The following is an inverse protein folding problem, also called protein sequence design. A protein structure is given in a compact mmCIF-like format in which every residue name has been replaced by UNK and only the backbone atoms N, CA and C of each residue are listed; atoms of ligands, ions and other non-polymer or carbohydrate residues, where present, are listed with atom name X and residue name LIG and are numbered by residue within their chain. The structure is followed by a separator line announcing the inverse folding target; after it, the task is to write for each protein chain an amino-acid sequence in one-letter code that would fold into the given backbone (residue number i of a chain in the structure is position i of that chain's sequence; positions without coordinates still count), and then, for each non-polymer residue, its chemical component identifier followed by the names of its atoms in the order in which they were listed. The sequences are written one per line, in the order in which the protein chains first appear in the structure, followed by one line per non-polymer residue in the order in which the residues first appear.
data_IF_432214131717
#
_entry.id   IF_432214131717
#
_cell.length_a   1.000
_cell.length_b   1.000
_cell.length_c   1.000
_cell.angle_alpha   90.00
_cell.angle_beta   90.00
_cell.angle_gamma   90.00
#
_symmetry.space_group_name_H-M   'P 1'
#
loop_
_entity.id
_entity.type
_entity.pdbx_description
1 polymer ?
#
# COMPACT_ATOMS: atom_id res chain seq x y z
N UNK A 1 3.85 -48.49 -16.52
CA UNK A 1 4.61 -46.78 -16.23
C UNK A 1 6.03 -46.81 -16.10
N UNK A 2 6.80 -46.37 -16.46
CA UNK A 2 8.40 -46.25 -15.92
C UNK A 2 8.30 -44.61 -15.27
N UNK A 3 9.59 -44.71 -13.89
CA UNK A 3 9.43 -43.64 -13.43
C UNK A 3 11.29 -43.39 -14.15
N UNK A 4 11.52 -42.19 -14.87
CA UNK A 4 13.19 -42.73 -15.41
C UNK A 4 13.47 -41.39 -14.23
N UNK A 5 14.78 -41.48 -13.78
CA UNK A 5 15.41 -40.76 -12.84
C UNK A 5 16.77 -40.45 -13.86
N UNK A 6 17.04 -39.37 -14.34
CA UNK A 6 18.24 -39.55 -14.99
C UNK A 6 19.18 -38.23 -13.91
N UNK A 7 19.98 -38.41 -13.84
CA UNK A 7 20.95 -37.38 -13.00
C UNK A 7 21.45 -36.33 -13.64
N UNK A 8 21.03 -36.03 -15.02
CA UNK A 8 21.26 -34.64 -15.77
C UNK A 8 19.98 -34.23 -15.98
N UNK A 9 19.00 -34.78 -16.02
CA UNK A 9 17.90 -33.89 -15.81
C UNK A 9 16.72 -34.60 -14.64
N UNK A 10 16.94 -34.86 -13.82
CA UNK A 10 16.18 -34.94 -12.63
C UNK A 10 15.43 -36.61 -12.84
N UNK A 11 13.79 -36.22 -12.03
CA UNK A 11 12.54 -37.06 -12.13
C UNK A 11 11.85 -36.67 -13.53
N UNK A 12 11.51 -37.30 -14.02
CA UNK A 12 10.56 -37.46 -15.00
C UNK A 12 9.52 -38.01 -15.05
N UNK A 13 8.14 -37.88 -14.69
CA UNK A 13 6.56 -38.12 -14.44
C UNK A 13 6.53 -38.48 -15.80
N UNK A 14 5.74 -39.75 -16.33
CA UNK A 14 4.38 -39.74 -17.30
C UNK A 14 3.34 -38.95 -17.12
N UNK A 15 3.39 -38.06 -18.09
CA UNK A 15 1.93 -37.35 -18.19
C UNK A 15 0.42 -37.86 -18.10
N UNK A 16 -0.41 -37.45 -17.21
CA UNK A 16 -1.59 -37.74 -16.88
C UNK A 16 -1.50 -38.75 -15.79
N UNK A 17 -1.39 -39.14 -14.96
CA UNK A 17 -1.08 -39.92 -14.04
C UNK A 17 -1.90 -39.18 -12.72
N UNK A 18 -3.36 -39.89 -12.11
CA UNK A 18 -3.68 -38.86 -10.45
C UNK A 18 -2.63 -39.11 -9.29
N UNK A 19 -2.25 -37.58 -9.22
CA UNK A 19 -1.29 -37.48 -8.38
C UNK A 19 0.39 -37.06 -8.92
N UNK A 20 0.30 -37.57 -10.21
CA UNK A 20 1.43 -36.68 -11.00
C UNK A 20 1.45 -35.57 -11.87
N UNK A 21 2.02 -34.49 -11.41
CA UNK A 21 1.89 -33.27 -12.16
C UNK A 21 2.19 -33.70 -13.82
N UNK A 22 1.76 -32.91 -14.38
CA UNK A 22 1.67 -33.04 -15.77
C UNK A 22 2.81 -31.82 -16.37
N UNK A 23 3.67 -31.58 -15.55
CA UNK A 23 4.80 -30.08 -15.54
C UNK A 23 6.08 -30.38 -14.81
N UNK A 24 6.68 -29.21 -14.48
CA UNK A 24 7.80 -29.09 -13.63
C UNK A 24 7.06 -28.76 -12.08
N UNK A 25 7.91 -29.98 -11.44
CA UNK A 25 7.64 -30.33 -10.09
C UNK A 25 8.75 -28.76 -9.81
N UNK A 26 8.05 -27.94 -8.48
CA UNK A 26 8.57 -27.09 -8.25
C UNK A 26 9.34 -27.63 -7.08
N UNK A 27 10.72 -27.18 -7.31
CA UNK A 27 11.62 -27.66 -5.97
C UNK A 27 11.87 -26.53 -4.61
N UNK A 28 12.42 -27.31 -3.62
CA UNK A 28 11.82 -26.53 -2.10
C UNK A 28 12.54 -25.06 -1.98
N UNK A 29 14.05 -25.31 -3.04
CA UNK A 29 14.99 -23.69 -2.90
C UNK A 29 15.46 -23.40 -4.18
N UNK A 30 14.68 -23.90 -5.09
CA UNK A 30 14.75 -23.15 -6.61
C UNK A 30 14.13 -21.44 -6.75
N UNK A 31 14.60 -20.75 -7.34
CA UNK A 31 13.97 -19.85 -8.26
C UNK A 31 13.26 -20.07 -9.21
N UNK A 32 11.67 -20.22 -8.89
CA UNK A 32 10.51 -20.18 -9.68
C UNK A 32 9.83 -19.48 -10.52
N UNK A 33 9.03 -19.62 -11.54
CA UNK A 33 7.61 -18.69 -12.07
C UNK A 33 6.75 -19.70 -11.47
N UNK A 34 6.08 -19.51 -11.41
CA UNK A 34 4.95 -20.25 -11.30
C UNK A 34 3.53 -19.59 -12.21
N UNK A 35 3.46 -20.19 -13.40
CA UNK A 35 2.22 -19.47 -14.08
C UNK A 35 0.61 -20.55 -14.13
N UNK A 36 -0.51 -20.12 -14.45
CA UNK A 36 -1.74 -20.44 -14.26
C UNK A 36 -1.75 -21.34 -12.95
N UNK A 37 -1.46 -21.09 -11.92
CA UNK A 37 -1.31 -21.28 -10.64
C UNK A 37 -2.66 -20.55 -9.99
N UNK A 38 -3.43 -21.29 -9.29
CA UNK A 38 -4.58 -21.43 -8.22
C UNK A 38 -4.24 -21.29 -6.95
N UNK A 39 -3.84 -20.88 -6.21
CA UNK A 39 -3.72 -20.91 -4.46
C UNK A 39 -5.01 -21.34 -3.96
N UNK A 40 -5.36 -22.21 -3.04
CA UNK A 40 -6.33 -22.26 -2.34
C UNK A 40 -5.93 -22.62 -0.42
N UNK A 41 -7.02 -21.84 0.38
CA UNK A 41 -6.64 -22.14 1.59
C UNK A 41 -5.83 -20.72 2.18
N UNK A 42 -5.20 -20.22 3.12
CA UNK A 42 -4.58 -19.58 4.14
C UNK A 42 -3.07 -19.73 2.77
N UNK A 43 -2.45 -18.76 2.44
CA UNK A 43 -0.95 -18.34 2.02
C UNK A 43 0.09 -18.14 2.74
N UNK A 44 0.82 -18.51 3.40
CA UNK A 44 2.18 -17.77 4.13
C UNK A 44 3.42 -17.54 3.22
N UNK A 45 3.57 -15.69 2.70
CA UNK A 45 4.35 -15.35 2.20
C UNK A 45 5.91 -14.65 3.27
N UNK A 46 6.93 -15.35 3.64
CA UNK A 46 8.27 -14.46 4.70
C UNK A 46 7.98 -13.38 3.83
N UNK A 47 9.03 -13.00 3.31
CA UNK A 47 9.31 -11.19 2.86
C UNK A 47 9.07 -11.47 1.35
N UNK A 48 7.86 -11.67 1.20
CA UNK A 48 7.24 -11.86 -0.21
C UNK A 48 7.52 -10.19 -0.75
N UNK A 49 7.54 -9.74 -1.97
CA UNK A 49 7.41 -8.52 -2.37
C UNK A 49 6.11 -8.55 -3.23
N UNK A 50 4.89 -7.69 -2.97
CA UNK A 50 3.77 -8.11 -3.80
C UNK A 50 3.86 -6.66 -4.90
N UNK A 51 3.65 -7.26 -6.34
CA UNK A 51 3.60 -6.60 -7.59
C UNK A 51 2.68 -6.27 -7.56
N UNK A 52 1.88 -5.05 -7.53
CA UNK A 52 0.88 -4.63 -7.84
C UNK A 52 0.30 -5.56 -9.43
N UNK A 53 -0.98 -6.14 -9.76
CA UNK A 53 -1.04 -6.65 -10.66
C UNK A 53 -1.71 -5.56 -11.80
N UNK A 54 -0.68 -5.65 -13.00
CA UNK A 54 -1.20 -4.74 -14.42
C UNK A 54 -2.81 -5.16 -14.62
N UNK A 55 -3.71 -4.41 -14.64
CA UNK A 55 -5.01 -5.25 -15.10
C UNK A 55 -6.05 -4.64 -14.47
N UNK A 56 -7.30 -5.26 -14.85
CA UNK A 56 -8.62 -5.04 -13.76
C UNK A 56 -8.55 -5.55 -12.71
N UNK A 57 -9.30 -4.76 -11.64
CA UNK A 57 -9.05 -4.47 -10.74
C UNK A 57 -9.67 -6.29 -9.86
N UNK A 58 -9.52 -7.09 -8.84
CA UNK A 58 -9.67 -5.70 -7.91
C UNK A 58 -9.07 -5.83 -5.98
N UNK A 59 -7.57 -5.77 -6.95
CA UNK A 59 -6.47 -6.11 -5.66
C UNK A 59 -5.58 -4.16 -5.79
N UNK A 60 -6.35 -3.72 -4.76
CA UNK A 60 -5.86 -2.28 -4.18
C UNK A 60 -5.50 -1.89 -2.90
N UNK A 61 -4.02 -2.96 -2.94
CA UNK A 61 -2.98 -2.28 -1.55
C UNK A 61 -2.82 -1.03 -1.91
N UNK A 62 -2.97 -0.37 -0.55
CA UNK A 62 -2.16 0.79 0.02
C UNK A 62 -0.61 0.78 -0.78
N UNK A 63 -0.29 1.77 -1.79
CA UNK A 63 0.87 2.13 -2.49
C UNK A 63 1.98 2.73 -0.85
N UNK A 64 1.02 3.44 -0.15
CA UNK A 64 1.54 4.32 0.58
C UNK A 64 1.17 5.10 1.78
N UNK A 65 1.25 5.04 3.13
CA UNK A 65 0.51 5.18 3.91
C UNK A 65 1.37 6.09 5.19
N UNK A 66 0.80 6.86 5.91
CA UNK A 66 1.54 7.35 7.12
C UNK A 66 0.66 7.93 8.08
N UNK A 67 1.14 8.06 9.18
CA UNK A 67 0.65 8.34 10.23
C UNK A 67 1.32 9.47 11.33
N UNK A 68 0.52 10.27 11.68
CA UNK A 68 1.83 11.90 11.84
C UNK A 68 0.99 12.65 13.22
N UNK A 69 1.93 12.97 14.02
CA UNK A 69 1.32 14.45 14.60
C UNK A 69 0.92 15.62 13.92
N UNK A 70 -0.22 16.03 13.96
CA UNK A 70 -0.13 17.32 13.28
C UNK A 70 0.52 18.57 13.54
N UNK A 71 0.65 18.66 14.97
CA UNK A 71 0.93 19.81 15.91
C UNK A 71 2.86 19.93 15.11
N UNK A 72 2.99 18.72 15.53
CA UNK A 72 4.98 18.85 15.46
C UNK A 72 5.44 18.42 14.09
N UNK A 73 4.68 17.66 13.25
CA UNK A 73 4.66 17.06 11.80
C UNK A 73 5.54 15.81 11.99
N UNK A 74 5.14 15.31 13.32
CA UNK A 74 6.40 13.90 13.72
C UNK A 74 5.98 12.55 13.44
N UNK A 75 6.14 11.96 12.28
CA UNK A 75 5.63 10.67 12.23
C UNK A 75 5.70 9.56 12.62
N UNK A 76 4.81 8.96 13.06
CA UNK A 76 4.52 7.74 13.57
C UNK A 76 4.66 6.49 13.46
N UNK A 77 4.33 6.29 12.27
CA UNK A 77 4.09 5.29 11.47
C UNK A 77 4.17 5.91 9.66
N UNK A 78 4.83 5.09 9.06
CA UNK A 78 5.09 5.08 7.32
C UNK A 78 5.09 4.42 6.59
N UNK A 79 5.00 4.12 5.37
CA UNK A 79 5.40 3.12 4.35
C UNK A 79 5.51 3.89 3.39
N UNK A 80 6.53 4.17 2.15
CA UNK A 80 6.58 4.89 1.15
C UNK A 80 6.50 6.52 1.29
N UNK A 81 6.51 7.32 2.19
CA UNK A 81 6.81 8.22 3.21
C UNK A 81 7.91 8.66 3.94
N UNK A 82 8.94 9.68 2.92
CA UNK A 82 9.91 10.73 3.59
C UNK A 82 9.87 11.12 4.42
N UNK A 83 8.78 11.94 4.22
CA UNK A 83 9.04 13.46 5.43
C UNK A 83 7.37 13.66 4.92
N UNK A 84 6.55 14.80 6.52
CA UNK A 84 5.75 15.43 6.16
C UNK A 84 6.08 16.34 6.65
N UNK A 85 5.77 18.06 6.02
CA UNK A 85 6.14 19.04 5.81
C UNK A 85 4.86 19.70 6.76
N UNK A 86 4.87 20.56 7.96
CA UNK A 86 4.24 21.09 8.13
C UNK A 86 4.06 22.81 7.78
N UNK A 87 3.35 23.26 6.74
CA UNK A 87 3.09 24.73 6.44
C UNK A 87 2.41 25.47 7.17
N UNK A 88 2.15 25.40 7.88
CA UNK A 88 0.97 26.03 8.97
C UNK A 88 0.22 25.39 9.96
N UNK A 89 -0.75 25.96 10.57
CA UNK A 89 -1.51 25.16 11.63
C UNK A 89 -3.00 24.54 10.62
N UNK A 90 -2.64 23.42 10.87
CA UNK A 90 -3.77 22.18 9.77
C UNK A 90 -2.94 21.92 8.22
N UNK A 91 -2.05 22.71 8.01
CA UNK A 91 -1.72 22.21 6.43
C UNK A 91 0.07 21.46 6.43
N UNK A 92 -0.49 20.97 5.57
CA UNK A 92 0.78 19.98 5.32
C UNK A 92 0.89 19.04 4.10
N UNK A 93 2.53 19.16 3.47
CA UNK A 93 2.70 18.71 2.54
C UNK A 93 3.19 17.46 2.82
N UNK A 94 2.31 15.98 2.25
CA UNK A 94 3.11 14.48 2.72
C UNK A 94 3.86 14.32 1.32
N UNK A 95 5.17 13.91 1.18
CA UNK A 95 6.84 13.41 0.54
C UNK A 95 6.39 12.05 0.70
N UNK A 96 6.43 11.43 -0.96
CA UNK A 96 6.29 9.95 -0.88
C UNK A 96 8.15 9.80 -1.29
N UNK A 97 8.49 8.43 -0.76
CA UNK A 97 9.98 8.16 -1.03
C UNK A 97 9.87 7.56 -2.70
N UNK A 98 9.01 7.15 -2.96
CA UNK A 98 9.01 6.52 -4.32
C UNK A 98 7.53 6.68 -4.80
N UNK A 99 8.12 7.66 -6.09
CA UNK A 99 7.01 8.02 -6.76
C UNK A 99 6.14 7.38 -7.60
N UNK A 100 4.68 7.90 -7.43
CA UNK A 100 3.79 7.13 -8.62
C UNK A 100 4.10 7.33 -9.78
N UNK A 101 3.99 6.42 -10.58
CA UNK A 101 3.92 6.39 -12.13
C UNK A 101 3.11 7.33 -12.81
N UNK A 102 2.55 7.93 -12.48
CA UNK A 102 1.43 9.60 -12.62
C UNK A 102 0.41 10.43 -11.66
N UNK A 103 -0.27 11.00 -11.49
CA UNK A 103 -1.02 11.77 -10.59
C UNK A 103 -2.60 11.12 -10.77
N UNK A 104 -2.62 10.08 -11.41
CA UNK A 104 -4.02 9.32 -11.10
C UNK A 104 -4.18 8.31 -10.15
N UNK A 105 -4.14 8.71 -9.05
CA UNK A 105 -3.90 7.99 -7.68
C UNK A 105 -4.91 8.77 -7.02
N UNK A 106 -5.36 7.59 -5.91
CA UNK A 106 -6.23 8.17 -4.54
C UNK A 106 -5.67 8.24 -3.63
N UNK A 107 -5.85 9.32 -2.99
CA UNK A 107 -5.53 9.95 -1.61
C UNK A 107 -6.34 9.78 -0.33
N UNK A 108 -6.55 8.62 0.31
CA UNK A 108 -7.72 9.29 1.60
C UNK A 108 -7.08 9.71 2.79
N UNK A 109 -7.21 10.92 3.09
CA UNK A 109 -7.06 11.64 4.30
C UNK A 109 -7.98 11.63 5.50
N UNK A 110 -7.48 11.69 7.03
CA UNK A 110 -8.29 11.52 7.95
C UNK A 110 -7.67 12.10 9.13
N UNK A 111 -8.37 12.76 10.18
CA UNK A 111 -7.73 13.18 11.20
C UNK A 111 -8.79 12.69 12.53
N UNK A 112 -7.92 12.67 13.91
CA UNK A 112 -8.91 12.74 14.97
C UNK A 112 -9.16 14.02 14.76
N UNK A 113 -10.51 13.97 15.85
CA UNK A 113 -11.22 15.29 16.49
C UNK A 113 -10.16 16.17 17.37
N UNK A 114 -10.46 17.60 17.05
CA UNK A 114 -9.96 18.45 17.73
C UNK A 114 -10.25 18.51 18.98
N UNK A 115 -9.46 18.72 20.39
CA UNK A 115 -10.50 18.76 21.62
C UNK A 115 -11.35 19.87 21.81
N UNK A 116 -11.37 20.69 21.21
CA UNK A 116 -12.15 21.65 20.91
C UNK A 116 -13.58 21.34 20.66
N UNK A 117 -14.30 20.22 20.05
CA UNK A 117 -15.50 19.54 19.90
C UNK A 117 -16.29 20.27 18.48
N UNK A 118 -15.47 20.95 17.70
CA UNK A 118 -15.42 21.45 16.56
C UNK A 118 -15.69 19.98 15.38
N UNK A 119 -16.38 20.36 14.63
CA UNK A 119 -16.10 18.91 13.24
C UNK A 119 -15.03 19.84 12.28
N UNK A 120 -14.17 18.55 12.47
CA UNK A 120 -12.70 18.49 11.67
C UNK A 120 -13.17 18.49 9.93
N UNK A 121 -13.07 19.61 9.01
CA UNK A 121 -13.53 18.96 7.92
C UNK A 121 -11.84 18.84 7.50
N UNK A 122 -11.38 17.70 6.04
CA UNK A 122 -10.25 17.04 5.53
C UNK A 122 -10.57 17.63 4.22
N UNK A 123 -9.06 17.67 3.46
CA UNK A 123 -8.87 17.96 2.23
C UNK A 123 -7.31 17.06 1.38
N UNK A 124 -7.50 16.90 0.66
CA UNK A 124 -5.99 16.11 0.13
C UNK A 124 -6.23 16.54 -1.37
N UNK A 125 -5.08 16.99 -2.14
CA UNK A 125 -4.42 17.47 -3.20
C UNK A 125 -3.75 16.96 -4.06
N UNK A 126 -3.58 16.26 -4.93
CA UNK A 126 -2.16 15.51 -5.09
C UNK A 126 -1.80 16.72 -6.09
N UNK A 127 -0.40 17.32 -5.49
CA UNK A 127 0.43 17.76 -6.58
C UNK A 127 1.13 17.34 -6.89
N UNK A 128 1.63 16.38 -7.13
CA UNK A 128 2.86 15.77 -7.67
C UNK A 128 2.78 14.13 -7.76
N UNK A 129 3.70 13.50 -8.81
CA UNK A 129 4.18 11.92 -8.41
C UNK A 129 4.04 11.58 -7.12
N UNK A 130 4.97 12.49 -6.21
CA UNK A 130 5.30 12.18 -4.96
C UNK A 130 4.70 13.30 -3.96
N UNK A 131 3.75 14.18 -4.50
CA UNK A 131 4.02 15.17 -3.49
C UNK A 131 1.98 15.34 -3.20
N UNK A 132 1.64 15.19 -2.12
CA UNK A 132 0.37 15.45 -1.51
C UNK A 132 -0.02 16.33 -0.44
N UNK A 133 -0.56 17.39 -0.85
CA UNK A 133 -1.40 19.03 0.39
C UNK A 133 -2.42 18.11 0.80
N UNK A 134 -2.32 18.49 2.12
CA UNK A 134 -3.74 17.94 3.13
C UNK A 134 -3.71 19.07 3.78
N UNK A 135 -4.71 18.85 4.42
CA UNK A 135 -5.04 19.77 5.49
C UNK A 135 -5.91 19.49 6.53
N UNK A 136 -6.26 19.29 7.36
CA UNK A 136 -7.09 19.53 8.62
C UNK A 136 -7.58 20.97 8.91
N UNK A 137 -9.11 21.00 8.84
CA UNK A 137 -9.78 22.40 9.11
C UNK A 137 -11.15 22.41 10.18
N UNK A 138 -11.20 22.98 11.19
CA UNK A 138 -11.88 23.02 12.19
C UNK A 138 -13.52 24.12 11.74
N UNK A 139 -14.65 23.52 11.79
CA UNK A 139 -15.79 24.28 11.82
C UNK A 139 -16.17 24.79 12.73
N UNK A 140 -16.09 25.27 13.67
CA UNK A 140 -16.76 25.82 15.05
C UNK A 140 -18.61 26.18 14.46
N UNK A 141 -19.36 25.76 15.74
CA UNK A 141 -20.59 25.87 15.26
C UNK A 141 -20.71 27.44 14.89
N UNK A 142 -21.34 28.20 13.83
CA UNK A 142 -21.85 29.38 14.16
C UNK A 142 -20.76 30.34 13.32
N UNK A 143 -19.40 30.14 13.18
CA UNK A 143 -18.39 30.89 12.88
C UNK A 143 -17.46 30.49 11.89
N UNK A 144 -16.27 31.09 11.12
CA UNK A 144 -15.81 30.97 10.28
C UNK A 144 -14.83 29.81 10.81
N UNK A 145 -14.75 28.70 10.02
CA UNK A 145 -13.84 27.42 10.13
C UNK A 145 -12.34 27.75 10.25
N UNK A 146 -11.06 27.39 10.94
CA UNK A 146 -9.95 27.88 10.77
C UNK A 146 -9.14 26.15 10.79
N UNK A 147 -8.20 26.78 10.18
CA UNK A 147 -7.12 25.73 9.41
C UNK A 147 -6.77 25.42 11.41
N UNK A 148 -6.58 24.49 11.62
CA UNK A 148 -6.19 23.80 13.02
C UNK A 148 -5.65 22.47 13.02
N UNK A 149 -4.35 22.17 13.73
CA UNK A 149 -3.33 21.01 13.97
C UNK A 149 -4.39 20.09 14.98
N UNK A 150 -4.19 18.83 14.43
CA UNK A 150 -4.91 17.88 15.15
C UNK A 150 -3.25 16.79 15.69
N UNK A 151 -3.91 16.12 16.62
CA UNK A 151 -3.14 15.44 17.38
C UNK A 151 -2.05 13.75 16.34
N UNK A 152 -3.64 13.74 15.91
CA UNK A 152 -3.02 12.12 15.02
C UNK A 152 -3.65 13.30 14.00
N UNK A 153 -3.06 12.55 12.58
CA UNK A 153 -3.50 12.77 10.91
C UNK A 153 -2.77 11.55 10.38
N UNK A 154 -4.11 10.62 9.29
CA UNK A 154 -3.47 9.57 8.60
C UNK A 154 -3.77 9.78 6.72
N UNK A 155 -2.90 9.15 6.18
CA UNK A 155 -3.41 9.40 4.85
C UNK A 155 -2.99 8.10 4.24
N UNK A 156 -3.56 7.76 3.22
CA UNK A 156 -3.20 6.56 2.56
C UNK A 156 -3.24 7.13 0.82
N UNK A 157 -2.77 5.77 0.16
CA UNK A 157 -2.77 6.45 -1.44
C UNK A 157 -2.62 4.78 -2.23
N UNK A 158 -3.84 5.01 -2.85
CA UNK A 158 -4.15 3.87 -3.56
C UNK A 158 -4.00 4.18 -4.92
N UNK A 159 -3.68 2.92 -5.76
CA UNK A 159 -3.61 3.13 -7.30
C UNK A 159 -3.46 1.09 -8.03
#
# INVERSE_FOLDING_TARGET
MTVTINGSTGITFPAGGTGNPAGTVVGTSDSQTLTNKTFSGTQTFGTATFAQPSGSAPLSMARAWVQFNGTAATVTGSSNFSSITRGGAGSYTAVMTTAMPDTNYAAVFGCTTNTSGGLNATYCSISSTTNIDCGTYSVAGGGAGAYRDTNQVCLAVFR
#
